data_IF_354283650158
#
_entry.id   IF_354283650158
#
_cell.length_a   1.000
_cell.length_b   1.000
_cell.length_c   1.000
_cell.angle_alpha   90.00
_cell.angle_beta   90.00
_cell.angle_gamma   90.00
#
_symmetry.space_group_name_H-M   'P 1'
#
loop_
_entity.id
_entity.type
_entity.pdbx_description
1 polymer ?
#
# COMPACT_ATOMS: atom_id res chain seq x y z
N UNK A 1 -37.14 -3.08 26.82
CA UNK A 1 -36.28 -1.93 27.49
C UNK A 1 -34.91 -2.37 26.83
N UNK A 2 -33.68 -1.84 25.78
CA UNK A 2 -32.96 -2.24 24.68
C UNK A 2 -31.93 -2.04 26.04
N UNK A 3 -31.29 -3.07 26.30
CA UNK A 3 -29.81 -3.12 27.09
C UNK A 3 -28.69 -2.66 25.86
N UNK A 4 -28.81 -1.45 26.19
CA UNK A 4 -27.47 -0.72 25.12
C UNK A 4 -26.23 -1.56 25.51
N UNK A 5 -25.66 -2.50 25.26
CA UNK A 5 -23.91 -2.59 25.43
C UNK A 5 -23.67 -1.11 25.25
N UNK A 6 -23.00 -0.65 26.59
CA UNK A 6 -22.03 0.82 26.99
C UNK A 6 -20.35 -0.03 26.31
N UNK A 7 -20.56 -0.02 24.92
CA UNK A 7 -18.63 -0.09 24.67
C UNK A 7 -17.93 0.71 25.03
N UNK A 8 -17.16 -0.04 26.49
CA UNK A 8 -16.32 0.90 27.05
C UNK A 8 -15.02 1.30 25.63
N UNK A 9 -15.39 2.91 25.77
CA UNK A 9 -14.26 3.37 24.50
C UNK A 9 -12.86 3.44 25.18
N UNK A 10 -12.07 2.72 24.82
CA UNK A 10 -10.94 2.39 24.93
C UNK A 10 -10.04 3.44 24.25
N UNK A 11 -9.54 4.37 25.06
CA UNK A 11 -8.66 5.50 25.23
C UNK A 11 -6.87 4.65 25.06
N UNK A 12 -6.67 4.56 24.07
CA UNK A 12 -4.90 4.66 23.80
C UNK A 12 -4.00 5.87 23.65
N UNK A 13 -3.40 6.57 25.64
CA UNK A 13 -2.57 7.57 25.08
C UNK A 13 -1.25 7.85 24.38
N UNK A 14 -1.24 8.82 23.27
CA UNK A 14 -0.57 8.56 22.35
C UNK A 14 0.98 8.40 22.85
N UNK A 15 1.11 8.73 24.20
CA UNK A 15 2.70 8.52 24.75
C UNK A 15 2.73 6.70 25.18
N UNK A 16 2.05 6.25 25.02
CA UNK A 16 2.30 4.81 24.76
C UNK A 16 2.58 4.06 23.19
N UNK A 17 2.08 4.93 22.24
CA UNK A 17 2.43 4.75 20.92
C UNK A 17 3.66 4.69 20.49
N UNK A 18 3.62 3.53 19.44
CA UNK A 18 5.05 3.63 18.87
C UNK A 18 5.27 4.89 17.43
N UNK A 19 5.64 5.18 17.11
CA UNK A 19 5.97 5.86 15.90
C UNK A 19 5.37 5.55 14.51
N UNK A 20 5.09 4.24 14.74
CA UNK A 20 4.52 3.04 13.43
C UNK A 20 2.94 3.36 13.97
N UNK A 21 2.95 3.00 14.95
CA UNK A 21 1.07 3.12 15.37
C UNK A 21 0.62 4.14 15.46
N UNK A 22 1.41 5.32 15.38
CA UNK A 22 1.01 7.07 15.15
C UNK A 22 0.44 7.07 13.73
N UNK A 23 1.43 6.77 12.87
CA UNK A 23 1.34 6.53 11.50
C UNK A 23 0.14 5.70 11.26
N UNK A 24 0.24 4.24 11.38
CA UNK A 24 -1.35 3.49 11.48
C UNK A 24 -2.35 4.16 11.53
N UNK A 25 -2.13 4.84 12.93
CA UNK A 25 -4.10 5.51 13.12
C UNK A 25 -4.22 6.69 12.28
N UNK A 26 -3.33 7.46 11.67
CA UNK A 26 -3.25 8.85 10.91
C UNK A 26 -3.97 8.20 9.52
N UNK A 27 -3.10 7.56 8.84
CA UNK A 27 -3.72 6.70 7.22
C UNK A 27 -4.65 6.24 8.16
N UNK A 28 -5.15 5.76 8.67
CA UNK A 28 -6.38 4.65 8.85
C UNK A 28 -7.50 5.96 8.77
N UNK A 29 -7.59 6.68 9.67
CA UNK A 29 -8.22 8.06 9.97
C UNK A 29 -8.21 8.74 8.65
N UNK A 30 -7.56 8.91 8.08
CA UNK A 30 -7.46 9.79 6.39
C UNK A 30 -8.40 8.91 5.72
N UNK A 31 -8.04 7.54 5.72
CA UNK A 31 -9.03 6.64 4.59
C UNK A 31 -10.47 6.44 4.98
N UNK A 32 -10.70 6.44 6.43
CA UNK A 32 -12.00 6.36 6.52
C UNK A 32 -12.47 7.94 6.70
N UNK A 33 -11.98 9.07 6.01
CA UNK A 33 -12.68 10.16 6.34
C UNK A 33 -12.25 10.61 4.18
N UNK A 34 -12.14 9.49 3.63
CA UNK A 34 -12.20 9.93 2.63
C UNK A 34 -13.32 9.57 1.46
N UNK A 35 -14.00 10.36 0.99
CA UNK A 35 -15.68 10.07 0.65
C UNK A 35 -14.93 9.46 -0.83
N UNK A 36 -16.16 9.00 -1.69
CA UNK A 36 -15.67 8.91 -3.27
C UNK A 36 -14.86 9.74 -3.90
N UNK A 37 -14.20 9.27 -5.23
CA UNK A 37 -13.38 10.39 -5.91
C UNK A 37 -12.24 10.81 -5.57
N UNK A 38 -11.81 10.44 -4.01
CA UNK A 38 -10.51 11.24 -3.74
C UNK A 38 -9.49 10.76 -3.63
N UNK A 39 -8.33 11.83 -4.00
CA UNK A 39 -6.87 10.82 -3.79
C UNK A 39 -5.95 10.95 -2.89
N UNK A 40 -5.04 9.68 -2.43
CA UNK A 40 -4.44 9.72 -0.95
C UNK A 40 -3.31 9.84 -1.82
N UNK A 41 -1.99 10.67 -1.79
CA UNK A 41 -1.03 10.43 -1.98
C UNK A 41 0.25 10.11 -0.70
N UNK A 42 0.79 9.28 -0.91
CA UNK A 42 1.60 8.87 0.35
C UNK A 42 2.87 8.51 -0.09
N UNK A 43 3.93 9.37 0.27
CA UNK A 43 5.33 8.93 0.52
C UNK A 43 5.50 7.65 1.08
N UNK A 44 6.33 6.85 1.28
CA UNK A 44 6.91 5.76 1.82
C UNK A 44 5.70 5.31 2.79
N UNK A 45 4.76 4.74 2.23
CA UNK A 45 3.77 4.27 3.04
C UNK A 45 3.94 3.27 4.13
N UNK A 46 5.01 2.00 3.62
CA UNK A 46 5.79 1.14 4.65
C UNK A 46 6.01 1.41 6.08
N UNK A 47 6.40 3.11 6.20
CA UNK A 47 7.37 3.53 7.45
C UNK A 47 6.01 3.50 7.90
N UNK A 48 4.66 3.75 8.03
CA UNK A 48 3.58 3.57 8.56
C UNK A 48 2.93 2.29 9.13
N UNK A 49 2.84 1.31 8.15
CA UNK A 49 2.29 0.39 7.88
C UNK A 49 3.63 -1.08 8.29
N UNK A 50 2.78 -1.70 9.04
CA UNK A 50 3.42 -3.09 9.74
C UNK A 50 3.26 -4.06 8.43
N UNK A 51 4.48 -4.48 8.03
CA UNK A 51 4.06 -5.55 6.89
C UNK A 51 2.57 -6.54 6.72
N UNK A 52 1.89 -7.12 8.18
CA UNK A 52 0.97 -7.62 8.33
C UNK A 52 -0.28 -6.85 7.90
N UNK A 53 0.05 -5.91 8.09
CA UNK A 53 -1.62 -5.08 7.52
C UNK A 53 -1.60 -4.46 6.37
N UNK A 54 -0.25 -4.99 5.52
CA UNK A 54 -0.71 -4.17 4.00
C UNK A 54 -1.35 -4.93 3.26
N UNK A 55 -1.36 -6.13 3.66
CA UNK A 55 -2.99 -6.76 2.57
C UNK A 55 -4.39 -6.56 2.86
N UNK A 56 -4.55 -6.04 4.74
CA UNK A 56 -5.82 -5.09 4.75
C UNK A 56 -6.13 -4.11 4.16
N UNK A 57 -4.64 -3.21 4.68
CA UNK A 57 -4.78 -2.28 3.95
C UNK A 57 -5.49 -2.08 2.21
N UNK A 58 -4.80 -2.78 1.71
CA UNK A 58 -4.96 -3.31 0.13
C UNK A 58 -6.43 -3.48 -0.04
N UNK A 59 -7.10 -4.59 0.67
CA UNK A 59 -8.23 -4.88 0.51
C UNK A 59 -9.42 -4.17 0.59
N UNK A 60 -8.93 -3.29 1.77
CA UNK A 60 -9.95 -2.06 2.34
C UNK A 60 -9.81 -1.11 1.11
N UNK A 61 -8.53 -0.68 0.61
CA UNK A 61 -8.76 0.69 -0.37
C UNK A 61 -9.65 0.08 -1.62
N UNK A 62 -9.02 -0.98 -2.40
CA UNK A 62 -9.58 -1.34 -3.73
C UNK A 62 -11.54 -1.47 -3.14
N UNK A 63 -12.00 -1.70 -2.33
CA UNK A 63 -13.40 -1.61 -1.63
C UNK A 63 -14.01 -0.62 -1.77
N UNK A 64 -13.33 0.62 -1.99
CA UNK A 64 -13.10 1.90 -1.88
C UNK A 64 -13.07 2.69 -3.10
N UNK A 65 -14.17 3.57 -3.94
CA UNK A 65 -14.04 4.68 -4.54
C UNK A 65 -12.86 5.25 -4.65
N UNK A 66 -11.55 5.23 -3.88
CA UNK A 66 -10.86 6.39 -3.82
C UNK A 66 -9.24 5.91 -4.61
N UNK A 67 -8.63 6.91 -4.96
CA UNK A 67 -7.50 6.51 -5.53
C UNK A 67 -6.30 7.06 -4.62
N UNK A 68 -5.55 5.48 -4.15
CA UNK A 68 -4.26 5.82 -3.61
C UNK A 68 -2.94 5.52 -4.83
N UNK A 69 -2.07 6.63 -4.44
CA UNK A 69 -1.02 6.68 -5.11
C UNK A 69 0.06 6.67 -4.06
N UNK A 70 1.05 5.50 -3.59
CA UNK A 70 2.13 5.69 -2.78
C UNK A 70 3.59 4.92 -3.44
N UNK A 71 4.79 5.76 -3.18
CA UNK A 71 5.93 5.06 -2.83
C UNK A 71 6.01 3.91 -1.74
N UNK A 72 6.43 2.80 -2.10
CA UNK A 72 7.27 1.91 -0.94
C UNK A 72 8.88 1.17 -1.30
N UNK A 73 9.38 0.88 -0.13
CA UNK A 73 10.50 0.24 -0.39
C UNK A 73 9.94 -1.50 0.10
N UNK A 74 8.96 -1.83 0.44
CA UNK A 74 8.49 -3.26 0.99
C UNK A 74 7.71 -3.90 -0.20
N UNK A 75 8.70 -5.00 -1.26
CA UNK A 75 8.06 -5.73 -1.79
C UNK A 75 7.10 -6.47 -1.83
N UNK A 76 6.42 -7.08 -0.54
CA UNK A 76 5.23 -7.70 -0.28
C UNK A 76 3.65 -6.59 -0.49
N UNK A 77 4.08 -5.43 -0.77
CA UNK A 77 2.73 -4.92 -1.91
C UNK A 77 2.89 -5.94 -3.12
N UNK A 78 3.70 -6.04 -3.58
CA UNK A 78 3.89 -6.88 -5.12
C UNK A 78 3.08 -7.65 -5.23
N UNK A 79 2.56 -8.64 -3.99
CA UNK A 79 1.67 -9.80 -4.20
C UNK A 79 0.16 -9.41 -4.28
N UNK A 80 0.05 -8.19 -3.96
CA UNK A 80 -1.38 -7.94 -4.11
C UNK A 80 -1.90 -7.11 -4.69
N UNK A 81 -1.08 -6.10 -5.51
CA UNK A 81 -1.35 -5.58 -6.59
C UNK A 81 -1.55 -5.61 -7.99
N UNK A 82 -2.55 -5.51 -8.70
CA UNK A 82 -2.34 -5.64 -10.07
C UNK A 82 -1.09 -5.10 -11.29
N UNK A 83 -0.35 -5.94 -12.15
CA UNK A 83 0.79 -5.85 -12.91
C UNK A 83 0.77 -4.24 -13.52
N UNK A 84 -0.53 -3.74 -13.65
CA UNK A 84 -1.23 -2.56 -14.30
C UNK A 84 -0.95 -1.51 -13.35
N UNK A 85 -0.98 -1.93 -12.07
CA UNK A 85 -0.73 -1.02 -10.91
C UNK A 85 0.51 -0.81 -10.25
N UNK A 86 1.33 -1.44 -10.66
CA UNK A 86 2.83 -1.16 -10.22
C UNK A 86 3.84 -0.67 -11.35
N UNK A 87 4.60 0.10 -11.15
CA UNK A 87 5.73 1.14 -11.49
C UNK A 87 7.10 0.72 -10.36
N UNK A 88 7.79 0.54 -11.31
CA UNK A 88 9.09 0.36 -10.69
C UNK A 88 9.53 1.89 -11.25
N UNK A 89 10.31 2.51 -9.89
CA UNK A 89 11.56 3.79 -10.46
C UNK A 89 12.24 3.02 -10.29
N UNK A 90 13.70 3.63 -11.17
CA UNK A 90 14.86 3.41 -11.56
C UNK A 90 15.57 4.69 -12.16
N UNK A 91 16.72 4.91 -11.37
CA UNK A 91 17.85 6.48 -11.64
C UNK A 91 18.63 6.06 -12.57
N UNK A 92 18.57 6.09 -14.02
CA UNK A 92 20.03 5.72 -14.67
C UNK A 92 19.58 7.40 -15.55
N UNK A 93 21.19 7.48 -15.88
CA UNK A 93 21.70 8.43 -16.73
C UNK A 93 21.07 9.44 -16.14
N UNK A 94 21.46 10.51 -14.86
CA UNK A 94 20.71 11.08 -14.64
C UNK A 94 19.28 11.83 -14.28
N UNK A 95 18.48 10.62 -14.59
CA UNK A 95 17.48 10.96 -14.93
C UNK A 95 16.56 9.73 -13.88
N UNK A 96 15.01 10.38 -13.38
CA UNK A 96 14.34 8.80 -12.84
C UNK A 96 13.26 8.57 -13.85
N UNK A 97 13.28 7.26 -14.43
CA UNK A 97 12.59 6.43 -15.24
C UNK A 97 11.52 5.78 -14.31
N UNK A 98 10.34 5.50 -14.87
CA UNK A 98 9.13 4.62 -14.15
C UNK A 98 8.74 4.18 -15.27
N UNK A 99 8.94 2.72 -14.96
CA UNK A 99 8.13 1.51 -16.32
C UNK A 99 7.09 0.91 -15.34
N UNK A 100 5.84 1.05 -16.05
CA UNK A 100 4.89 0.38 -15.30
C UNK A 100 5.08 -1.30 -15.74
N UNK A 101 4.74 -2.19 -14.76
CA UNK A 101 5.16 -3.69 -14.80
C UNK A 101 4.36 -4.21 -16.00
N UNK A 102 3.30 -4.04 -16.35
CA UNK A 102 2.72 -4.72 -17.49
C UNK A 102 3.12 -4.27 -18.58
N UNK A 103 3.86 -3.37 -18.79
CA UNK A 103 4.10 -3.13 -20.48
C UNK A 103 6.25 -4.00 -19.88
N UNK A 104 6.49 -4.28 -19.56
CA UNK A 104 7.54 -5.34 -18.77
C UNK A 104 7.56 -6.55 -19.47
N UNK A 105 6.40 -6.90 -19.00
CA UNK A 105 5.71 -8.22 -19.59
C UNK A 105 4.65 -8.41 -19.32
N UNK A 106 3.83 -8.20 -20.45
CA UNK A 106 2.20 -8.77 -20.95
C UNK A 106 1.88 -9.99 -20.26
N UNK A 107 2.62 -11.21 -20.05
CA UNK A 107 2.23 -12.38 -19.60
C UNK A 107 2.00 -12.39 -18.27
N UNK A 108 2.29 -11.39 -17.25
CA UNK A 108 2.42 -11.41 -15.67
C UNK A 108 1.04 -10.97 -15.70
N UNK A 109 0.13 -11.81 -14.42
CA UNK A 109 -0.69 -11.47 -13.71
C UNK A 109 -0.80 -11.87 -12.25
N UNK A 110 -2.05 -11.18 -11.66
CA UNK A 110 -1.64 -11.07 -10.42
C UNK A 110 -2.08 -12.57 -9.73
N UNK A 111 -2.44 -13.29 -10.37
CA UNK A 111 -2.04 -15.14 -10.07
C UNK A 111 -0.36 -14.91 -10.00
N UNK A 112 0.75 -14.69 -10.52
CA UNK A 112 1.74 -14.93 -10.34
C UNK A 112 2.23 -14.31 -9.00
N UNK A 113 3.35 -15.33 -8.19
CA UNK A 113 4.07 -14.87 -7.47
C UNK A 113 4.99 -13.40 -8.06
N UNK A 114 4.13 -12.35 -7.70
CA UNK A 114 5.50 -11.23 -8.78
C UNK A 114 6.11 -10.89 -7.33
N UNK A 115 6.57 -10.76 -6.47
CA UNK A 115 7.26 -10.52 -5.24
C UNK A 115 8.47 -11.49 -5.47
N UNK A 116 7.70 -12.66 -5.69
CA UNK A 116 9.53 -13.86 -6.02
C UNK A 116 9.63 -13.54 -7.20
N UNK A 117 8.57 -13.19 -8.07
CA UNK A 117 10.07 -12.61 -9.58
C UNK A 117 10.42 -11.40 -9.46
N UNK A 118 10.23 -10.62 -8.51
CA UNK A 118 10.62 -9.01 -8.46
C UNK A 118 12.23 -9.57 -7.58
N UNK A 119 12.42 -10.20 -6.17
CA UNK A 119 13.59 -10.61 -5.37
C UNK A 119 14.53 -11.80 -6.55
N UNK A 120 14.00 -12.67 -7.53
CA UNK A 120 14.80 -13.18 -8.05
C UNK A 120 15.50 -12.07 -9.29
N UNK A 121 15.17 -11.04 -9.33
CA UNK A 121 16.08 -10.09 -10.56
C UNK A 121 15.36 -10.35 -11.94
N UNK A 122 14.25 -10.83 -11.73
CA UNK A 122 13.51 -11.02 -13.34
C UNK A 122 13.12 -9.45 -14.04
N UNK A 123 13.28 -8.64 -13.08
CA UNK A 123 12.41 -7.03 -13.58
C UNK A 123 13.99 -6.24 -13.70
N UNK A 124 14.93 -6.33 -13.27
CA UNK A 124 16.15 -6.20 -13.46
C UNK A 124 16.63 -5.78 -14.84
N UNK A 125 16.51 -6.47 -16.00
CA UNK A 125 17.61 -6.62 -17.11
C UNK A 125 16.32 -6.06 -18.49
N UNK A 126 15.13 -5.90 -17.94
CA UNK A 126 14.17 -5.78 -19.04
C UNK A 126 14.32 -4.09 -19.33
N UNK A 127 15.13 -3.46 -19.96
CA UNK A 127 15.23 -2.54 -20.48
C UNK A 127 14.32 -1.94 -22.22
#
# INVERSE_FOLDING_TARGET
MDYGEKKDELIIPKILMSSKMIGQSQLLTLLLLMNEDNLLVVDELDRSLHPLVVKEFIKETMNRKVQVIFSSHNTHFLQYLRPDQIFFAKWKNNTSKFNRLSDINENIREVNNIEKMYLSGLFNDKE
#
